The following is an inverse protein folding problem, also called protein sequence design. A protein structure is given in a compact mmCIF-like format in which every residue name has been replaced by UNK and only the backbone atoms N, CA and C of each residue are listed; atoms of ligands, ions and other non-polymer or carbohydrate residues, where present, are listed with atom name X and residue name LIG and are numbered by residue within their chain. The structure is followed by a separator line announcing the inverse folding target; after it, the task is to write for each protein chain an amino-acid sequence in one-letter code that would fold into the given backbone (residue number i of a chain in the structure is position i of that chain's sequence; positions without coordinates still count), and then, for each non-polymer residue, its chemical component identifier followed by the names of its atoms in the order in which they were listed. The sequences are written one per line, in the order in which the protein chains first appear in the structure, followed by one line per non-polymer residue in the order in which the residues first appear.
data_IF_585201748424
#
_entry.id   IF_585201748424
#
_cell.length_a   1.000
_cell.length_b   1.000
_cell.length_c   1.000
_cell.angle_alpha   90.00
_cell.angle_beta   90.00
_cell.angle_gamma   90.00
#
_symmetry.space_group_name_H-M   'P 1'
#
loop_
_entity.id
_entity.type
_entity.pdbx_description
1 polymer ?
#
# COMPACT_ATOMS: atom_id res chain seq x y z
N UNK A 1 90.75 29.52 21.65
CA UNK A 1 88.98 29.54 21.94
C UNK A 1 89.15 27.95 21.39
N UNK A 2 88.74 27.70 22.59
CA UNK A 2 87.94 26.35 22.43
C UNK A 2 87.62 25.29 24.04
N UNK A 3 86.31 24.85 23.93
CA UNK A 3 85.75 24.17 24.68
C UNK A 3 85.61 24.32 26.43
N UNK A 4 84.39 23.96 26.98
CA UNK A 4 84.39 23.01 28.05
C UNK A 4 82.89 23.04 28.11
N UNK A 5 82.94 21.67 27.72
CA UNK A 5 81.38 20.79 28.19
C UNK A 5 80.68 20.56 29.60
N UNK A 6 79.65 20.91 29.77
CA UNK A 6 78.42 20.04 30.61
C UNK A 6 77.43 19.70 30.10
N UNK A 7 77.12 18.53 30.42
CA UNK A 7 75.98 17.17 30.12
C UNK A 7 75.05 18.28 31.28
N UNK A 8 73.78 17.91 30.07
CA UNK A 8 72.81 18.57 30.71
C UNK A 8 71.98 17.66 32.01
N UNK A 9 71.16 18.31 32.93
CA UNK A 9 70.50 17.40 34.05
C UNK A 9 69.31 16.99 33.77
N UNK A 10 68.69 16.24 34.32
CA UNK A 10 67.79 15.74 34.17
C UNK A 10 66.11 15.86 33.84
N UNK A 11 64.83 15.31 33.35
CA UNK A 11 63.80 16.22 33.42
C UNK A 11 62.28 15.50 34.78
N UNK A 12 62.10 17.16 35.07
CA UNK A 12 60.87 17.29 35.85
C UNK A 12 59.67 15.99 35.37
N UNK A 13 59.77 15.57 36.67
CA UNK A 13 58.64 14.13 36.45
C UNK A 13 57.02 15.15 36.54
N UNK A 14 56.12 14.05 35.67
CA UNK A 14 55.16 14.86 35.68
C UNK A 14 54.00 15.06 36.68
N UNK A 15 53.19 16.14 36.87
CA UNK A 15 52.16 16.15 37.64
C UNK A 15 51.42 15.58 37.15
N UNK A 16 50.32 14.56 37.88
CA UNK A 16 48.97 13.81 37.25
C UNK A 16 47.78 14.52 37.36
N UNK A 17 47.20 15.52 36.63
CA UNK A 17 46.31 16.18 35.95
C UNK A 17 44.94 15.08 36.29
N UNK A 18 43.96 15.33 36.80
CA UNK A 18 42.98 14.15 36.93
C UNK A 18 42.14 14.39 35.48
N UNK A 19 41.59 13.10 34.66
CA UNK A 19 40.71 13.67 33.72
C UNK A 19 39.21 14.20 34.33
N UNK A 20 38.65 15.16 33.91
CA UNK A 20 37.49 16.22 33.88
C UNK A 20 36.55 15.36 33.36
N UNK A 21 35.72 14.41 33.76
CA UNK A 21 34.47 13.69 32.69
C UNK A 21 33.79 14.68 32.46
N UNK A 22 33.69 14.78 30.90
CA UNK A 22 32.27 15.72 30.60
C UNK A 22 30.82 15.04 30.84
N UNK A 23 30.21 15.65 31.84
CA UNK A 23 28.86 15.18 31.68
C UNK A 23 28.48 15.02 30.67
N UNK A 24 27.89 14.18 30.22
CA UNK A 24 27.09 13.94 29.16
C UNK A 24 25.68 14.03 30.48
N UNK A 25 25.40 15.68 29.80
CA UNK A 25 24.21 15.81 29.78
C UNK A 25 23.12 14.85 29.20
N UNK A 26 22.69 13.69 29.53
CA UNK A 26 21.61 13.04 28.59
C UNK A 26 20.32 14.26 28.31
N UNK A 27 20.56 14.63 27.04
CA UNK A 27 19.74 15.18 25.94
C UNK A 27 18.14 13.95 26.31
N UNK A 28 17.54 14.00 26.64
CA UNK A 28 15.78 13.28 25.97
C UNK A 28 15.73 14.13 24.71
N UNK A 29 15.51 13.24 23.14
CA UNK A 29 15.42 13.94 22.38
C UNK A 29 13.55 14.28 22.39
N UNK A 30 13.69 15.93 22.06
CA UNK A 30 11.88 16.65 22.01
C UNK A 30 11.91 15.78 20.68
N UNK A 31 10.52 15.48 20.54
CA UNK A 31 10.19 14.14 18.94
C UNK A 31 10.09 15.41 18.11
N UNK A 32 10.42 15.14 16.64
CA UNK A 32 10.06 16.42 15.92
C UNK A 32 8.30 16.14 15.01
N UNK A 33 7.95 17.60 14.90
CA UNK A 33 7.13 17.67 13.94
C UNK A 33 6.05 16.92 13.11
N UNK A 34 7.09 16.07 12.41
CA UNK A 34 6.52 14.81 11.56
C UNK A 34 6.31 13.67 12.77
N UNK A 35 7.88 13.18 13.74
CA UNK A 35 7.09 12.34 14.66
C UNK A 35 5.91 12.80 15.55
N UNK A 36 5.37 13.77 16.10
CA UNK A 36 3.72 14.21 16.98
C UNK A 36 2.96 13.41 16.12
N UNK A 37 3.36 14.16 14.34
CA UNK A 37 1.92 13.76 13.49
C UNK A 37 1.47 12.54 13.51
N UNK A 38 2.91 11.46 12.87
CA UNK A 38 2.79 10.34 12.81
C UNK A 38 2.11 9.46 14.21
N UNK A 39 2.85 9.80 15.50
CA UNK A 39 2.22 9.29 16.74
C UNK A 39 1.08 9.78 16.83
N UNK A 40 0.11 10.71 16.58
CA UNK A 40 -1.17 11.50 16.38
C UNK A 40 -2.13 10.44 15.32
N UNK A 41 -1.54 10.21 14.58
CA UNK A 41 -2.29 8.53 13.52
C UNK A 41 -2.31 7.78 14.37
N UNK A 42 -1.51 7.13 14.39
CA UNK A 42 -1.05 6.03 15.08
C UNK A 42 -2.22 5.59 16.35
N UNK A 43 -2.29 6.72 17.38
CA UNK A 43 -3.52 6.78 18.35
C UNK A 43 -4.71 6.62 17.66
N UNK A 44 -4.99 7.91 16.48
CA UNK A 44 -6.45 7.35 16.03
C UNK A 44 -6.70 6.44 15.66
N UNK A 45 -6.16 5.67 15.40
CA UNK A 45 -6.18 4.61 14.35
C UNK A 45 -6.81 3.70 15.25
N UNK A 46 -5.61 3.87 16.64
CA UNK A 46 -5.98 2.43 17.53
C UNK A 46 -7.27 3.13 18.35
N UNK A 47 -7.89 4.08 18.45
CA UNK A 47 -9.40 4.68 18.80
C UNK A 47 -9.96 4.12 18.16
N UNK A 48 -10.03 4.17 16.65
CA UNK A 48 -11.30 3.61 15.78
C UNK A 48 -11.15 2.16 15.90
N UNK A 49 -9.77 1.42 15.41
CA UNK A 49 -9.78 0.09 15.25
C UNK A 49 -10.48 -0.56 16.46
N UNK A 50 -10.21 0.16 18.05
CA UNK A 50 -11.13 -0.38 19.17
C UNK A 50 -12.42 -0.62 19.40
N UNK A 51 -12.88 0.19 18.10
CA UNK A 51 -14.72 0.28 17.69
C UNK A 51 -15.09 -0.49 17.00
N UNK A 52 -14.02 -1.81 16.10
CA UNK A 52 -14.55 -2.63 14.74
C UNK A 52 -15.16 -3.93 15.58
N UNK A 53 -16.06 -4.53 14.80
CA UNK A 53 -15.93 -6.00 15.06
C UNK A 53 -14.68 -6.68 14.96
N UNK A 54 -15.22 -8.01 16.01
CA UNK A 54 -13.81 -8.56 15.73
C UNK A 54 -13.33 -9.02 14.21
N UNK A 55 -12.40 -9.06 14.36
CA UNK A 55 -11.02 -9.08 13.17
C UNK A 55 -9.91 -8.72 13.14
N UNK A 56 -8.99 -9.10 11.87
CA UNK A 56 -8.38 -8.38 11.54
C UNK A 56 -8.04 -7.54 10.47
N UNK A 57 -7.56 -6.11 10.67
CA UNK A 57 -7.72 -5.00 9.45
C UNK A 57 -5.95 -5.01 9.17
N UNK A 58 -6.28 -4.86 8.38
CA UNK A 58 -4.88 -3.69 7.67
C UNK A 58 -5.24 -2.21 7.17
N UNK A 59 -4.46 -1.00 7.45
CA UNK A 59 -4.38 -0.09 6.31
C UNK A 59 -2.94 0.22 6.19
N UNK A 60 -2.62 0.15 4.59
CA UNK A 60 -1.18 1.38 4.55
C UNK A 60 -1.32 2.08 2.87
N UNK A 61 -0.51 3.32 3.68
CA UNK A 61 -0.62 5.00 3.12
C UNK A 61 0.56 5.17 2.76
N UNK A 62 0.87 4.88 1.04
CA UNK A 62 2.34 5.46 0.89
C UNK A 62 2.13 7.05 0.13
N UNK A 63 2.84 7.73 1.01
CA UNK A 63 3.28 9.49 0.18
C UNK A 63 4.00 9.76 -0.48
N UNK A 64 4.31 8.80 -1.14
CA UNK A 64 5.38 9.07 -2.18
C UNK A 64 7.01 9.37 -1.83
N UNK A 65 7.32 8.98 -0.59
CA UNK A 65 8.54 9.22 0.15
C UNK A 65 8.33 7.66 1.26
N UNK A 66 6.78 7.88 2.04
CA UNK A 66 7.40 6.95 3.20
C UNK A 66 5.66 6.31 3.07
N UNK A 67 6.26 5.41 3.77
CA UNK A 67 5.16 3.99 3.81
C UNK A 67 4.62 4.08 5.41
N UNK A 68 3.38 4.16 5.84
CA UNK A 68 2.69 3.72 7.18
C UNK A 68 1.84 2.68 7.22
N UNK A 69 2.05 1.91 7.81
CA UNK A 69 1.11 0.53 8.08
C UNK A 69 0.41 0.84 9.46
N UNK A 70 -0.99 0.28 9.76
CA UNK A 70 -1.61 0.17 10.28
C UNK A 70 -2.52 -1.47 10.55
N UNK A 71 -2.76 -1.78 11.71
CA UNK A 71 -3.51 -2.99 12.20
C UNK A 71 -2.15 -4.02 11.88
N UNK A 72 -2.77 -5.86 11.84
CA UNK A 72 -2.07 -6.41 12.00
C UNK A 72 -2.20 -7.67 10.42
N UNK A 73 -3.08 -6.98 9.35
CA UNK A 73 -3.45 -7.78 8.04
C UNK A 73 -1.95 -7.17 6.98
N UNK A 74 -1.17 -8.42 6.98
CA UNK A 74 -0.20 -7.26 5.93
C UNK A 74 -0.23 -7.68 4.39
N UNK A 75 -0.56 -9.28 4.52
CA UNK A 75 -0.66 -9.57 3.22
C UNK A 75 -1.88 -10.86 3.22
N UNK A 76 -2.26 -10.82 1.44
CA UNK A 76 -3.13 -11.79 1.29
C UNK A 76 -3.71 -12.00 -0.65
N UNK A 77 -4.71 -12.94 -0.71
CA UNK A 77 -5.03 -12.70 -2.36
C UNK A 77 -5.57 -11.46 -2.85
N UNK A 78 -5.14 -10.69 -4.01
CA UNK A 78 -5.50 -9.98 -4.43
C UNK A 78 -6.88 -9.90 -4.57
N UNK A 79 -7.27 -10.74 -4.69
CA UNK A 79 -8.92 -10.77 -5.50
C UNK A 79 -9.37 -10.34 -6.87
N UNK A 80 -10.73 -9.34 -6.67
CA UNK A 80 -10.65 -8.24 -7.83
C UNK A 80 -9.71 -7.05 -7.51
N UNK A 81 -8.76 -7.00 -6.97
CA UNK A 81 -8.11 -5.63 -7.07
C UNK A 81 -6.97 -5.74 -8.17
N UNK A 82 -6.50 -6.74 -8.36
CA UNK A 82 -5.53 -7.23 -9.35
C UNK A 82 -6.24 -7.06 -10.48
N UNK A 83 -7.83 -6.68 -11.08
CA UNK A 83 -8.41 -6.35 -12.23
C UNK A 83 -7.63 -5.12 -12.30
N UNK A 84 -6.98 -4.23 -12.06
CA UNK A 84 -6.30 -2.79 -12.00
C UNK A 84 -5.31 -3.00 -13.32
N UNK A 85 -4.41 -3.99 -12.86
CA UNK A 85 -2.95 -3.63 -13.43
C UNK A 85 -3.32 -4.54 -14.66
N UNK A 86 -4.23 -6.03 -14.26
CA UNK A 86 -4.80 -6.59 -15.40
C UNK A 86 -5.24 -5.76 -17.15
N UNK A 87 -6.26 -4.86 -16.26
CA UNK A 87 -6.93 -4.21 -17.35
C UNK A 87 -6.20 -3.51 -18.40
N UNK A 88 -4.81 -2.81 -17.11
CA UNK A 88 -4.29 -1.35 -18.40
C UNK A 88 -3.55 -2.39 -19.48
N UNK A 89 -2.97 -4.08 -18.81
CA UNK A 89 -2.34 -4.98 -19.43
C UNK A 89 -3.12 -5.27 -20.98
N UNK A 90 -4.30 -5.13 -20.55
CA UNK A 90 -5.24 -5.95 -21.98
C UNK A 90 -5.73 -4.75 -22.69
N UNK A 91 -5.49 -3.63 -22.22
CA UNK A 91 -5.82 -2.29 -22.74
C UNK A 91 -4.57 -1.93 -24.04
N UNK A 92 -3.43 -2.33 -23.38
CA UNK A 92 -2.55 -2.24 -24.44
C UNK A 92 -2.04 -3.57 -25.29
N UNK A 93 -2.34 -4.24 -25.20
CA UNK A 93 -2.90 -5.41 -26.07
C UNK A 93 -3.69 -5.48 -27.48
N UNK A 94 -5.18 -5.25 -26.70
CA UNK A 94 -5.85 -4.55 -27.70
C UNK A 94 -7.08 -3.87 -27.20
N UNK A 95 -6.76 -2.34 -27.47
CA UNK A 95 -7.58 -1.23 -27.03
C UNK A 95 -8.56 -1.25 -26.88
N UNK A 96 -9.18 -1.79 -28.44
CA UNK A 96 -10.86 -1.55 -28.95
C UNK A 96 -11.44 -2.85 -28.19
N UNK A 97 -10.88 -4.07 -28.81
CA UNK A 97 -11.33 -5.34 -27.88
C UNK A 97 -11.62 -5.01 -26.12
N UNK A 98 -10.25 -4.40 -25.61
CA UNK A 98 -10.46 -4.82 -24.14
C UNK A 98 -11.02 -4.03 -23.59
N UNK A 99 -11.42 -2.14 -23.80
CA UNK A 99 -12.19 -1.24 -23.51
C UNK A 99 -13.13 -1.51 -22.79
N UNK A 100 -14.47 -2.07 -23.70
CA UNK A 100 -15.87 -2.89 -23.04
C UNK A 100 -15.31 -3.54 -21.92
N UNK A 101 -14.41 -4.61 -21.62
CA UNK A 101 -14.57 -5.82 -20.65
C UNK A 101 -13.35 -4.73 -19.71
N UNK A 102 -13.43 -3.99 -19.74
CA UNK A 102 -12.23 -3.28 -18.72
C UNK A 102 -13.68 -2.48 -18.05
N UNK A 103 -13.95 -1.95 -18.26
CA UNK A 103 -15.33 -1.07 -18.14
C UNK A 103 -15.75 -1.82 -17.34
N UNK A 104 -16.61 -2.84 -17.63
CA UNK A 104 -16.95 -4.20 -16.59
C UNK A 104 -16.55 -4.43 -15.36
N UNK A 105 -15.12 -5.00 -16.04
CA UNK A 105 -14.32 -6.16 -14.74
C UNK A 105 -13.86 -4.39 -13.83
N UNK A 106 -13.68 -3.09 -14.27
CA UNK A 106 -13.69 -2.38 -13.14
C UNK A 106 -14.38 -1.74 -11.87
N UNK A 107 -15.63 -1.41 -13.07
CA UNK A 107 -17.11 -0.56 -12.90
C UNK A 107 -17.95 -1.41 -11.70
N UNK A 108 -17.86 -2.93 -12.33
CA UNK A 108 -19.25 -3.88 -11.77
C UNK A 108 -18.34 -4.89 -10.86
N UNK A 109 -16.92 -4.79 -10.97
CA UNK A 109 -16.16 -6.31 -10.89
C UNK A 109 -16.29 -7.35 -11.41
N UNK A 110 -17.06 -7.35 -13.01
CA UNK A 110 -17.45 -8.45 -13.63
C UNK A 110 -15.84 -9.64 -13.44
N UNK A 111 -16.67 -10.71 -13.71
CA UNK A 111 -15.41 -11.71 -13.68
C UNK A 111 -15.06 -12.37 -14.83
N UNK A 112 -16.54 -12.44 -15.60
CA UNK A 112 -16.15 -13.12 -16.80
C UNK A 112 -15.49 -12.16 -17.88
N UNK A 113 -15.44 -10.77 -17.79
CA UNK A 113 -14.78 -9.35 -18.45
C UNK A 113 -13.32 -9.57 -18.32
N UNK A 114 -13.20 -9.71 -16.97
CA UNK A 114 -11.96 -10.14 -16.51
C UNK A 114 -10.86 -11.37 -17.10
N UNK A 115 -12.37 -12.20 -17.08
CA UNK A 115 -11.48 -13.52 -17.94
C UNK A 115 -10.84 -13.44 -19.16
N UNK A 116 -11.92 -12.98 -19.88
CA UNK A 116 -11.77 -12.69 -21.23
C UNK A 116 -10.50 -11.70 -21.23
N UNK A 117 -10.28 -10.79 -20.62
CA UNK A 117 -9.33 -9.93 -20.33
C UNK A 117 -8.00 -10.68 -20.11
N UNK A 118 -7.63 -11.65 -19.15
CA UNK A 118 -6.79 -12.17 -19.24
C UNK A 118 -6.39 -12.99 -20.38
N UNK A 119 -7.16 -13.51 -20.97
CA UNK A 119 -7.12 -14.65 -22.30
C UNK A 119 -6.96 -13.62 -23.44
N UNK A 120 -6.85 -12.35 -23.66
CA UNK A 120 -6.37 -11.48 -24.90
C UNK A 120 -4.68 -11.29 -24.15
N UNK A 121 -4.40 -11.46 -23.42
CA UNK A 121 -2.92 -11.54 -23.57
C UNK A 121 -1.63 -12.76 -23.28
N UNK A 122 -2.61 -13.93 -23.87
CA UNK A 122 -2.15 -15.19 -24.61
C UNK A 122 -2.37 -16.29 -23.41
N UNK A 123 -1.49 -17.40 -23.34
CA UNK A 123 -1.11 -18.40 -22.38
C UNK A 123 -1.17 -18.12 -21.00
N UNK A 124 -1.10 -18.80 -19.92
CA UNK A 124 -1.29 -17.81 -18.78
C UNK A 124 0.24 -17.47 -18.36
N UNK A 125 1.32 -18.01 -18.47
CA UNK A 125 2.71 -17.56 -18.53
C UNK A 125 2.99 -16.04 -19.03
N UNK A 126 2.22 -15.83 -20.26
CA UNK A 126 2.82 -14.40 -20.96
C UNK A 126 1.45 -13.45 -20.61
N UNK A 127 0.29 -13.83 -20.10
CA UNK A 127 -0.15 -13.04 -19.15
C UNK A 127 -0.21 -12.72 -18.04
N UNK A 128 0.34 -13.72 -17.07
CA UNK A 128 0.94 -12.81 -15.88
C UNK A 128 2.14 -12.44 -16.09
N UNK A 129 3.22 -12.39 -16.56
CA UNK A 129 4.03 -11.67 -17.25
C UNK A 129 3.63 -10.11 -17.37
N UNK A 130 2.78 -10.16 -18.39
CA UNK A 130 2.05 -8.51 -18.81
C UNK A 130 1.54 -7.56 -17.52
N UNK A 131 0.99 -8.42 -16.81
CA UNK A 131 0.26 -7.79 -15.46
C UNK A 131 1.46 -7.56 -14.39
N UNK A 132 2.44 -8.42 -14.48
CA UNK A 132 3.13 -8.09 -13.46
C UNK A 132 4.41 -6.65 -14.22
N UNK A 133 4.66 -6.91 -15.37
CA UNK A 133 4.78 -5.51 -16.32
C UNK A 133 4.65 -4.49 -15.84
N UNK A 134 2.84 -4.20 -15.45
CA UNK A 134 2.76 -3.16 -15.20
C UNK A 134 2.41 -3.01 -13.71
N UNK A 135 2.24 -3.70 -13.03
CA UNK A 135 2.96 -4.24 -11.31
C UNK A 135 4.46 -3.25 -11.09
N UNK A 136 5.14 -3.59 -12.51
CA UNK A 136 6.98 -2.75 -12.33
C UNK A 136 6.35 -1.75 -12.75
N UNK A 137 5.53 -1.13 -13.33
CA UNK A 137 5.99 0.31 -13.93
C UNK A 137 5.18 1.45 -12.74
N UNK A 138 4.30 0.83 -11.82
CA UNK A 138 3.68 1.01 -10.90
C UNK A 138 4.47 1.09 -9.47
N UNK A 139 5.86 0.85 -10.01
CA UNK A 139 6.71 0.56 -8.74
C UNK A 139 6.80 -0.74 -7.78
N UNK A 140 6.03 -1.44 -7.79
CA UNK A 140 5.55 -3.05 -7.41
C UNK A 140 6.59 -3.38 -7.97
N UNK A 141 7.98 -4.21 -7.09
CA UNK A 141 9.25 -4.66 -7.56
C UNK A 141 9.09 -6.39 -7.13
N UNK A 142 8.30 -6.87 -6.38
CA UNK A 142 8.25 -8.12 -5.69
C UNK A 142 7.43 -9.21 -6.59
N UNK A 143 5.96 -8.62 -6.33
CA UNK A 143 5.26 -9.05 -6.73
C UNK A 143 4.51 -9.95 -7.61
N UNK A 144 4.69 -11.64 -7.51
CA UNK A 144 4.81 -12.38 -8.52
C UNK A 144 3.41 -12.83 -8.97
N UNK A 145 2.74 -12.67 -10.18
CA UNK A 145 1.30 -13.07 -10.57
C UNK A 145 1.28 -14.25 -10.73
N UNK A 146 0.02 -14.90 -9.76
CA UNK A 146 -0.41 -16.25 -9.85
C UNK A 146 -1.24 -16.82 -11.88
N UNK A 147 -0.19 -17.31 -12.22
CA UNK A 147 -0.32 -18.24 -13.66
C UNK A 147 -1.02 -19.64 -13.43
N UNK A 148 -1.31 -20.07 -12.30
CA UNK A 148 -1.81 -21.38 -12.44
C UNK A 148 -3.40 -21.27 -11.50
N UNK A 149 -3.97 -21.65 -11.67
CA UNK A 149 -5.48 -21.98 -10.87
C UNK A 149 -5.01 -22.99 -9.72
N UNK A 150 -4.64 -22.43 -8.95
CA UNK A 150 -4.53 -23.11 -7.45
C UNK A 150 -5.23 -23.29 -6.82
N UNK A 151 -6.73 -22.49 -6.61
CA UNK A 151 -7.41 -22.80 -5.81
C UNK A 151 -9.05 -22.73 -6.37
N UNK A 152 -9.55 -23.55 -7.08
CA UNK A 152 -10.84 -23.51 -8.08
C UNK A 152 -12.15 -23.18 -7.22
N UNK A 153 -12.84 -22.24 -7.99
CA UNK A 153 -13.09 -22.36 -8.94
C UNK A 153 -12.57 -20.82 -9.56
N UNK A 154 -11.82 -20.29 -8.31
CA UNK A 154 -11.71 -19.35 -8.53
C UNK A 154 -10.36 -18.68 -9.69
N UNK A 155 -10.20 -17.52 -9.86
CA UNK A 155 -9.38 -17.16 -11.37
C UNK A 155 -7.61 -17.34 -10.25
N UNK A 156 -6.65 -17.60 -11.70
CA UNK A 156 -5.25 -17.61 -10.79
C UNK A 156 -5.00 -16.30 -10.37
N UNK A 157 -4.93 -15.31 -11.72
CA UNK A 157 -4.59 -13.82 -11.02
C UNK A 157 -5.37 -12.95 -10.17
N UNK A 158 -6.74 -13.43 -9.31
CA UNK A 158 -7.01 -13.46 -8.27
C UNK A 158 -6.33 -13.92 -7.07
N UNK A 159 -5.99 -15.22 -7.16
CA UNK A 159 -4.97 -15.77 -5.76
C UNK A 159 -3.35 -15.05 -6.01
N UNK A 160 -3.49 -13.86 -6.68
CA UNK A 160 -1.73 -13.53 -6.70
C UNK A 160 -1.70 -13.17 -4.99
N UNK A 161 -0.60 -13.51 -4.37
CA UNK A 161 -0.63 -12.93 -3.11
C UNK A 161 0.29 -11.47 -3.31
N UNK A 162 -0.88 -10.62 -2.63
CA UNK A 162 -0.32 -8.95 -3.20
C UNK A 162 -0.20 -8.35 -1.43
N UNK A 163 0.91 -8.38 -1.31
CA UNK A 163 1.32 -7.46 0.44
C UNK A 163 0.31 -6.09 0.31
N UNK A 164 -0.25 -5.41 1.34
CA UNK A 164 -0.79 -3.83 1.40
C UNK A 164 0.07 -2.83 1.02
N UNK A 165 1.45 -3.32 1.80
CA UNK A 165 2.60 -2.25 1.26
C UNK A 165 2.61 -2.19 -0.54
N UNK A 166 2.96 -3.41 -1.38
CA UNK A 166 3.11 -3.18 -2.73
C UNK A 166 2.19 -2.62 -3.35
N UNK A 167 0.58 -2.92 -2.71
CA UNK A 167 -0.86 -2.64 -3.05
C UNK A 167 -0.73 -0.75 -3.29
N UNK A 168 -0.62 -0.26 -2.13
CA UNK A 168 -0.33 0.86 -1.57
C UNK A 168 0.78 1.89 -2.29
N UNK A 169 1.73 0.93 -2.80
CA UNK A 169 2.72 1.56 -3.88
C UNK A 169 2.24 1.98 -5.41
N UNK A 170 1.84 0.44 -5.38
CA UNK A 170 1.03 0.53 -7.57
C UNK A 170 -0.25 1.36 -7.19
N UNK A 171 -1.06 2.26 -6.16
CA UNK A 171 -1.76 2.94 -6.20
C UNK A 171 -1.47 4.08 -6.33
N UNK A 172 -0.19 4.54 -5.29
CA UNK A 172 0.37 6.06 -5.57
C UNK A 172 1.05 6.51 -6.30
N UNK A 173 1.45 4.83 -7.67
CA UNK A 173 1.95 5.31 -9.06
C UNK A 173 0.93 4.76 -10.10
N UNK A 174 0.14 4.71 -9.76
CA UNK A 174 -1.29 4.42 -10.80
C UNK A 174 -1.67 5.69 -11.98
N UNK A 175 -1.39 7.09 -11.22
CA UNK A 175 -1.84 7.61 -12.07
C UNK A 175 -0.65 8.14 -13.01
N UNK A 176 0.34 7.65 -13.07
CA UNK A 176 1.56 7.28 -14.26
C UNK A 176 1.92 6.45 -14.56
N UNK A 177 1.36 5.69 -14.54
CA UNK A 177 1.82 4.62 -15.23
C UNK A 177 0.94 4.43 -16.42
N UNK A 178 1.98 4.20 -17.39
CA UNK A 178 1.24 4.68 -19.24
C UNK A 178 -0.32 3.69 -19.51
N UNK A 179 -1.12 4.71 -20.19
CA UNK A 179 -2.35 3.94 -20.39
C UNK A 179 -2.98 3.88 -19.14
N UNK A 180 -3.20 4.63 -17.81
CA UNK A 180 -4.23 3.59 -16.55
C UNK A 180 -5.37 4.98 -16.91
N UNK A 181 -5.53 5.71 -17.58
CA UNK A 181 -6.14 6.78 -17.16
C UNK A 181 -7.55 6.34 -17.62
N UNK A 182 -8.22 5.56 -18.58
CA UNK A 182 -9.60 4.77 -18.39
C UNK A 182 -9.86 3.49 -17.66
N UNK A 183 -8.54 3.07 -16.82
CA UNK A 183 -9.12 2.54 -15.48
C UNK A 183 -9.00 3.36 -14.35
N UNK A 184 -8.62 4.49 -14.45
CA UNK A 184 -8.52 5.50 -13.09
C UNK A 184 -10.26 5.92 -13.47
N UNK A 185 -10.40 5.97 -14.60
CA UNK A 185 -11.95 7.05 -14.53
C UNK A 185 -12.80 5.78 -14.07
N UNK A 186 -13.03 4.48 -14.66
CA UNK A 186 -13.73 3.30 -14.16
C UNK A 186 -13.83 3.49 -12.61
N UNK A 187 -12.54 3.43 -12.05
CA UNK A 187 -12.38 3.41 -10.47
C UNK A 187 -12.53 4.73 -10.17
N UNK A 188 -12.94 5.52 -10.54
CA UNK A 188 -13.38 6.76 -10.00
C UNK A 188 -15.25 6.83 -9.72
N UNK A 189 -15.72 5.52 -10.57
CA UNK A 189 -17.42 5.56 -11.18
C UNK A 189 -17.56 3.92 -10.58
N UNK A 190 -16.88 3.35 -9.50
CA UNK A 190 -17.58 1.99 -9.07
C UNK A 190 -19.04 2.13 -8.78
N UNK A 191 -19.47 0.93 -9.57
CA UNK A 191 -20.67 -0.03 -9.00
C UNK A 191 -21.23 0.06 -7.80
N UNK A 192 -22.13 -0.39 -7.53
CA UNK A 192 -22.71 -0.33 -5.84
C UNK A 192 -22.57 -1.24 -5.36
N UNK A 193 -22.07 -2.54 -5.84
CA UNK A 193 -21.17 -3.77 -5.50
C UNK A 193 -19.53 -3.83 -4.65
N UNK A 194 -19.26 -2.07 -4.87
CA UNK A 194 -18.42 -2.01 -4.25
C UNK A 194 -18.08 -0.61 -3.62
N UNK A 195 -19.54 0.13 -3.73
CA UNK A 195 -19.43 1.38 -2.67
C UNK A 195 -19.10 1.35 -1.21
N UNK A 196 -18.31 0.48 -1.15
CA UNK A 196 -17.73 0.93 0.71
C UNK A 196 -16.68 0.70 0.29
N UNK A 197 -15.85 1.51 2.09
CA UNK A 197 -14.54 1.83 1.97
C UNK A 197 -14.39 3.07 1.78
N UNK A 198 -13.40 3.23 0.56
CA UNK A 198 -13.19 4.68 0.59
C UNK A 198 -14.04 5.42 -0.78
N UNK A 199 -14.75 4.57 -1.47
CA UNK A 199 -15.98 4.53 -2.69
C UNK A 199 -16.48 6.09 -2.70
N UNK A 200 -16.79 5.96 -1.52
CA UNK A 200 -17.93 7.28 -1.24
C UNK A 200 -17.40 8.69 -0.98
N UNK A 201 -15.67 8.79 -0.53
CA UNK A 201 -15.40 10.07 -0.50
C UNK A 201 -14.64 10.98 -1.95
N UNK A 202 -15.20 12.34 -1.73
CA UNK A 202 -14.02 12.76 -2.83
C UNK A 202 -12.77 12.83 -2.96
N UNK A 203 -12.89 12.53 -4.56
CA UNK A 203 -11.45 12.53 -4.60
C UNK A 203 -10.70 11.35 -4.53
N UNK A 204 -11.32 9.87 -4.82
CA UNK A 204 -11.07 8.81 -4.71
C UNK A 204 -11.24 7.98 -5.92
N UNK A 205 -10.43 6.85 -6.22
CA UNK A 205 -10.79 5.85 -7.45
C UNK A 205 -10.04 4.61 -6.82
N UNK A 206 -10.99 4.02 -6.69
CA UNK A 206 -11.11 2.56 -5.77
C UNK A 206 -11.41 1.70 -6.72
N UNK A 207 -10.47 0.47 -6.16
CA UNK A 207 -11.04 -1.20 -7.23
C UNK A 207 -11.48 -2.21 -5.76
N UNK A 208 -12.54 -2.32 -5.73
CA UNK A 208 -12.55 -3.78 -4.50
C UNK A 208 -12.09 -5.27 -5.11
N UNK A 209 -11.92 -6.11 -3.89
CA UNK A 209 -12.20 -6.93 -3.81
C UNK A 209 -12.52 -7.92 -2.70
N UNK A 210 -12.67 -9.72 -3.09
CA UNK A 210 -12.85 -10.04 -1.92
C UNK A 210 -13.34 -11.69 -2.18
N UNK A 211 -13.39 -12.35 -1.35
CA UNK A 211 -13.46 -13.89 -1.08
C UNK A 211 -12.39 -14.77 -0.43
N UNK A 212 -13.18 -16.28 -0.05
CA UNK A 212 -12.91 -16.68 0.77
C UNK A 212 -11.46 -17.03 1.28
N UNK A 213 -10.76 -17.21 2.35
CA UNK A 213 -9.54 -17.81 2.58
C UNK A 213 -9.61 -19.37 2.62
N UNK A 214 -8.63 -19.85 2.68
CA UNK A 214 -8.90 -21.52 2.93
C UNK A 214 -9.56 -21.72 3.92
N UNK A 215 -10.22 -21.06 4.86
CA UNK A 215 -10.46 -21.77 6.13
C UNK A 215 -12.19 -21.05 5.77
N UNK A 216 -12.30 -20.43 4.65
CA UNK A 216 -13.74 -20.55 4.65
C UNK A 216 -14.12 -18.72 5.00
N UNK A 217 -13.17 -18.08 5.79
CA UNK A 217 -13.25 -17.02 6.15
C UNK A 217 -13.31 -15.69 4.99
N UNK A 218 -14.17 -14.68 4.93
CA UNK A 218 -13.65 -13.48 4.17
C UNK A 218 -12.63 -12.95 3.98
N UNK A 219 -11.72 -12.62 3.49
CA UNK A 219 -10.90 -11.10 2.97
C UNK A 219 -11.77 -9.91 2.21
N UNK A 220 -11.84 -8.84 2.82
CA UNK A 220 -12.30 -8.08 2.12
C UNK A 220 -11.62 -7.11 1.27
N UNK A 221 -10.91 -6.58 0.68
CA UNK A 221 -9.85 -5.66 0.69
C UNK A 221 -10.13 -4.82 -0.38
N UNK A 222 -9.17 -3.09 -0.89
CA UNK A 222 -9.55 -2.08 -1.53
C UNK A 222 -8.45 -1.29 -1.62
N UNK A 223 -8.02 -1.61 -3.08
CA UNK A 223 -7.14 -0.65 -3.76
C UNK A 223 -7.31 0.35 -3.30
N UNK A 224 -7.51 1.46 -3.52
CA UNK A 224 -7.51 3.37 -4.01
C UNK A 224 -6.14 3.74 -3.80
N UNK A 225 -6.40 5.04 -5.14
CA UNK A 225 -5.86 6.24 -5.11
C UNK A 225 -6.69 7.95 -4.72
N UNK A 226 -6.15 8.29 -4.03
CA UNK A 226 -6.63 9.07 -2.85
C UNK A 226 -5.79 10.86 -3.04
N UNK A 227 -6.34 11.48 -3.40
CA UNK A 227 -5.89 13.36 -3.83
C UNK A 227 -6.91 13.78 -2.69
N UNK A 228 -5.44 14.47 -1.99
CA UNK A 228 -5.61 15.57 -0.89
C UNK A 228 -5.20 16.67 -1.04
N UNK A 229 -5.12 18.17 -0.44
CA UNK A 229 -4.73 19.12 -0.74
C UNK A 229 -3.17 19.64 -1.25
N UNK A 230 -2.80 18.49 -0.78
CA UNK A 230 -0.72 18.35 -1.00
C UNK A 230 -0.31 17.88 -2.30
N UNK A 231 -1.11 16.61 -2.38
CA UNK A 231 -0.67 15.74 -3.93
C UNK A 231 -2.05 14.13 -3.56
N UNK A 232 -1.26 13.24 -3.82
CA UNK A 232 -1.72 11.70 -4.33
C UNK A 232 -1.44 11.22 -3.00
N UNK A 233 -2.17 10.32 -2.72
CA UNK A 233 -1.45 9.02 -1.28
C UNK A 233 -2.25 7.86 -2.07
N UNK A 234 -1.58 6.65 -2.32
CA UNK A 234 -1.99 5.64 -2.32
C UNK A 234 -1.67 4.54 -0.90
N UNK A 235 -3.25 4.03 -0.92
CA UNK A 235 -3.66 3.16 -0.19
C UNK A 235 -4.08 1.92 -0.45
N UNK A 236 -4.12 1.00 0.46
CA UNK A 236 -4.78 -0.01 0.05
C UNK A 236 -5.18 -0.74 1.81
N UNK A 237 -6.45 -1.21 1.79
CA UNK A 237 -7.43 -1.52 2.96
C UNK A 237 -7.25 -2.68 2.68
N UNK A 238 -7.66 -3.36 3.89
CA UNK A 238 -7.70 -5.01 4.20
C UNK A 238 -8.88 -5.25 5.61
N UNK A 239 -9.92 -5.90 5.58
CA UNK A 239 -10.39 -6.63 7.10
C UNK A 239 -10.49 -8.27 6.58
N UNK A 240 -10.79 -9.14 7.57
CA UNK A 240 -11.04 -10.01 7.78
C UNK A 240 -11.44 -10.35 8.97
N UNK A 241 -12.77 -10.32 9.04
CA UNK A 241 -14.18 -10.53 10.11
C UNK A 241 -13.65 -11.89 10.64
N UNK A 242 -13.53 -12.12 12.13
CA UNK A 242 -14.02 -13.66 13.02
C UNK A 242 -15.19 -13.79 12.32
N UNK A 243 -16.28 -13.32 12.37
CA UNK A 243 -17.20 -14.29 11.53
C UNK A 243 -17.64 -14.71 9.96
N UNK A 244 -16.24 -14.40 9.58
CA UNK A 244 -15.89 -14.92 8.13
C UNK A 244 -16.75 -14.08 7.26
N UNK A 245 -17.65 -13.26 7.15
CA UNK A 245 -19.04 -12.71 6.35
C UNK A 245 -18.06 -10.77 5.44
N UNK A 246 -19.02 -11.27 4.22
CA UNK A 246 -18.40 -10.02 3.46
C UNK A 246 -18.86 -8.63 4.34
N UNK A 247 -20.27 -9.14 4.66
CA UNK A 247 -20.81 -7.85 4.84
C UNK A 247 -20.54 -7.03 6.23
N UNK A 248 -19.29 -8.24 7.11
CA UNK A 248 -18.77 -7.49 8.42
C UNK A 248 -17.55 -6.83 8.02
N UNK A 249 -16.65 -7.75 6.86
CA UNK A 249 -15.62 -7.20 5.97
C UNK A 249 -15.78 -5.69 5.60
N UNK A 250 -17.05 -5.68 4.87
CA UNK A 250 -17.32 -4.18 4.00
C UNK A 250 -17.72 -2.97 4.96
N UNK A 251 -18.12 -3.60 6.09
CA UNK A 251 -18.50 -2.47 7.82
C UNK A 251 -17.34 -2.03 8.23
N UNK A 252 -16.58 -3.02 8.16
CA UNK A 252 -14.88 -2.56 8.95
C UNK A 252 -14.39 -1.70 7.78
N UNK A 253 -14.14 -2.04 6.47
CA UNK A 253 -13.67 -0.83 5.49
C UNK A 253 -14.60 0.42 5.12
N UNK A 254 -15.65 0.68 5.75
CA UNK A 254 -16.02 1.69 6.01
C UNK A 254 -15.72 2.91 6.81
N UNK A 255 -15.23 2.25 7.74
CA UNK A 255 -14.80 2.61 9.46
C UNK A 255 -13.90 3.15 8.77
N UNK A 256 -12.62 1.90 8.42
CA UNK A 256 -11.03 2.63 8.00
C UNK A 256 -11.38 3.51 7.11
N UNK A 257 -12.17 3.73 6.21
CA UNK A 257 -12.46 4.51 4.83
C UNK A 257 -12.74 5.54 5.25
N UNK A 258 -13.59 5.84 6.11
CA UNK A 258 -14.46 7.35 7.46
C UNK A 258 -12.87 7.79 8.03
N UNK A 259 -12.11 6.60 8.07
CA UNK A 259 -10.84 7.27 9.41
C UNK A 259 -9.29 8.11 8.54
N UNK A 260 -9.48 7.12 6.94
CA UNK A 260 -8.31 8.00 5.87
C UNK A 260 -8.98 9.46 5.56
N UNK A 261 -10.03 9.23 4.91
CA UNK A 261 -10.98 10.97 4.84
C UNK A 261 -10.89 11.79 6.23
N UNK A 262 -10.90 11.24 6.79
CA UNK A 262 -10.50 11.97 7.98
C UNK A 262 -9.26 13.03 8.60
N UNK A 263 -8.41 12.02 8.17
CA UNK A 263 -7.04 11.83 8.56
C UNK A 263 -5.90 12.62 7.25
N UNK A 264 -6.30 12.18 6.14
CA UNK A 264 -5.71 12.16 4.69
C UNK A 264 -5.12 13.80 4.44
N UNK A 265 -6.15 15.20 5.17
CA UNK A 265 -5.31 15.82 5.02
C UNK A 265 -3.99 16.74 6.33
N UNK A 266 -3.78 15.79 6.81
CA UNK A 266 -3.02 15.87 7.84
C UNK A 266 -1.49 15.19 7.58
N UNK A 267 -1.62 14.60 6.19
CA UNK A 267 -0.81 14.29 5.48
C UNK A 267 -0.30 14.40 4.26
N UNK A 268 1.18 14.63 4.07
CA UNK A 268 1.45 15.23 2.87
C UNK A 268 1.75 14.58 1.93
N UNK A 269 0.50 14.57 0.63
CA UNK A 269 0.34 13.56 -0.57
C UNK A 269 1.86 13.98 -1.20
N UNK A 270 2.22 13.37 -2.32
CA UNK A 270 3.24 13.44 -2.81
C UNK A 270 2.54 13.81 -4.69
N UNK A 271 3.38 13.45 -5.58
CA UNK A 271 3.55 13.25 -6.73
C UNK A 271 3.92 11.95 -7.30
N UNK A 272 3.51 11.25 -8.17
CA UNK A 272 3.93 10.58 -9.35
C UNK A 272 4.26 11.39 -10.52
#
# INVERSE_FOLDING_TARGET
METTSASPPPPPVPVLVAPVTPTNSESTPVPSAQEIDASSLATSFTQMAATLPAGDVGVTIYDGQRITQYGSWTDGAAWSTIKVPLSIAALRADPEGAEPLMRQAISQSDNSSADQMWALLGDPAAAAAAVEDVLREGGDAVTTVQQQQVRPPYSSYGQTTWSEYQTAIFAFNLPCVPGAEPVLASMRAVGGNQQWGLANFAGTAVKGGWGPGTDGGYLVRQLAVVNNATGILGISLAARPHDGSIATGEAMLNFLGAWIDQTRNNIVGGQC
#
